data_IF_612952639826
#
_entry.id   IF_612952639826
#
_cell.length_a   1.000
_cell.length_b   1.000
_cell.length_c   1.000
_cell.angle_alpha   90.00
_cell.angle_beta   90.00
_cell.angle_gamma   90.00
#
_symmetry.space_group_name_H-M   'P 1'
#
loop_
_entity.id
_entity.type
_entity.pdbx_description
1 polymer ?
#
# COMPACT_ATOMS: atom_id res chain seq x y z
N UNK A 1 -0.93 -39.22 -34.13
CA UNK A 1 -2.62 -39.74 -34.48
C UNK A 1 -2.68 -40.96 -33.90
N UNK A 2 -3.05 -41.66 -32.88
CA UNK A 2 -3.61 -42.66 -31.73
C UNK A 2 -3.25 -42.62 -30.75
N UNK A 3 -4.48 -42.22 -30.17
CA UNK A 3 -5.55 -43.14 -29.71
C UNK A 3 -5.17 -44.29 -29.16
N UNK A 4 -5.05 -44.81 -28.15
CA UNK A 4 -6.11 -44.81 -26.61
C UNK A 4 -6.12 -46.47 -26.43
N UNK A 5 -6.36 -46.34 -24.95
CA UNK A 5 -6.81 -47.62 -24.47
C UNK A 5 -6.15 -48.52 -23.43
N UNK A 6 -6.05 -48.23 -22.26
CA UNK A 6 -6.08 -49.35 -20.93
C UNK A 6 -6.73 -48.99 -20.01
N UNK A 7 -8.05 -48.66 -19.60
CA UNK A 7 -8.49 -48.29 -18.50
C UNK A 7 -8.43 -50.00 -17.87
N UNK A 8 -8.44 -50.15 -16.42
CA UNK A 8 -9.21 -51.10 -15.75
C UNK A 8 -8.38 -51.87 -14.97
N UNK A 9 -7.84 -51.62 -13.67
CA UNK A 9 -7.75 -52.86 -12.20
C UNK A 9 -7.49 -52.54 -11.48
N UNK A 10 -9.20 -51.51 -10.73
CA UNK A 10 -9.77 -51.42 -9.75
C UNK A 10 -9.63 -52.49 -8.45
N UNK A 11 -9.35 -52.79 -7.58
CA UNK A 11 -9.61 -53.09 -6.32
C UNK A 11 -9.31 -54.48 -5.89
N UNK A 12 -8.09 -54.76 -5.09
CA UNK A 12 -8.21 -55.25 -3.68
C UNK A 12 -6.89 -54.71 -3.34
N UNK A 13 -6.99 -54.05 -1.92
CA UNK A 13 -7.30 -54.85 -0.46
C UNK A 13 -7.31 -53.47 0.10
N UNK A 14 -7.93 -53.85 0.84
CA UNK A 14 -8.79 -52.51 1.90
C UNK A 14 -8.29 -53.06 3.65
N UNK A 15 -7.42 -52.24 3.91
CA UNK A 15 -6.84 -52.09 5.82
C UNK A 15 -5.86 -52.39 6.22
N UNK A 16 -5.36 -51.68 7.04
CA UNK A 16 -5.63 -50.78 7.56
C UNK A 16 -4.52 -49.99 8.11
N UNK A 17 -5.27 -48.74 9.19
CA UNK A 17 -4.58 -47.68 10.20
C UNK A 17 -3.94 -46.83 9.37
N UNK A 18 -4.12 -45.49 10.20
CA UNK A 18 -3.61 -43.93 9.00
C UNK A 18 -2.47 -43.82 9.85
N UNK A 19 -1.38 -43.30 9.04
CA UNK A 19 -0.14 -42.18 9.34
C UNK A 19 -1.19 -41.29 8.94
N UNK A 20 -1.48 -40.41 10.26
CA UNK A 20 -1.86 -38.92 10.45
C UNK A 20 -0.80 -37.89 10.02
N UNK A 21 -0.19 -37.87 8.64
CA UNK A 21 0.81 -37.16 8.25
C UNK A 21 -0.43 -35.69 8.31
N UNK A 22 0.08 -34.97 9.22
CA UNK A 22 -0.32 -33.56 10.02
C UNK A 22 0.22 -32.65 8.96
N UNK A 23 -0.35 -32.19 7.66
CA UNK A 23 0.21 -31.85 6.64
C UNK A 23 0.39 -30.19 7.46
N UNK A 24 1.57 -29.85 8.13
CA UNK A 24 1.48 -28.69 8.49
C UNK A 24 1.59 -27.77 7.55
N UNK A 25 0.39 -27.05 7.34
CA UNK A 25 0.43 -25.72 6.88
C UNK A 25 0.99 -24.66 7.48
N UNK A 26 2.62 -24.97 6.98
CA UNK A 26 3.49 -23.52 7.15
C UNK A 26 2.96 -22.36 7.25
N UNK A 27 2.53 -21.78 8.65
CA UNK A 27 2.28 -20.67 8.88
C UNK A 27 2.73 -19.40 8.72
N UNK A 28 3.07 -19.19 6.67
CA UNK A 28 3.10 -17.95 6.85
C UNK A 28 2.84 -17.39 7.48
N UNK A 29 4.24 -16.41 8.09
CA UNK A 29 3.69 -15.25 9.06
C UNK A 29 2.94 -14.54 8.75
N UNK A 30 1.46 -14.32 9.29
CA UNK A 30 0.37 -13.97 8.57
C UNK A 30 0.66 -12.36 8.90
N UNK A 31 0.56 -11.53 7.59
CA UNK A 31 0.96 -9.67 7.18
C UNK A 31 0.03 -8.69 8.05
N UNK A 32 0.17 -8.78 8.90
CA UNK A 32 -0.13 -7.67 9.73
C UNK A 32 -1.44 -6.94 8.90
N UNK A 33 -2.51 -6.89 9.63
CA UNK A 33 -3.61 -6.37 9.02
C UNK A 33 -3.65 -4.77 9.41
N UNK A 34 -3.88 -3.54 8.39
CA UNK A 34 -4.17 -2.57 8.63
C UNK A 34 -5.12 -1.60 8.60
N UNK A 35 -5.39 -0.89 9.41
CA UNK A 35 -6.63 0.11 9.16
C UNK A 35 -6.84 1.09 7.80
N UNK A 36 -5.49 1.54 7.84
CA UNK A 36 -5.42 2.80 6.34
C UNK A 36 -4.24 2.65 5.94
N UNK A 37 -4.06 3.07 4.67
CA UNK A 37 -2.67 3.09 4.14
C UNK A 37 -2.59 5.10 3.13
N UNK A 38 -1.99 5.63 3.96
CA UNK A 38 -2.33 7.11 3.14
C UNK A 38 -1.06 7.30 2.68
N UNK A 39 -1.34 7.35 1.21
CA UNK A 39 -0.74 8.00 0.10
C UNK A 39 -0.61 9.29 -0.09
N UNK A 40 0.30 10.43 0.07
CA UNK A 40 0.28 11.89 -0.10
C UNK A 40 1.75 12.01 -1.20
N UNK A 41 0.36 11.95 -2.45
CA UNK A 41 1.12 12.16 -3.74
C UNK A 41 2.11 14.08 -3.95
N UNK A 42 3.49 13.74 -3.83
CA UNK A 42 4.20 15.00 -3.75
C UNK A 42 5.35 14.93 -4.94
N UNK A 43 6.02 15.72 -5.68
CA UNK A 43 7.29 16.09 -6.30
C UNK A 43 8.29 16.50 -6.09
N UNK A 44 9.66 16.84 -6.99
CA UNK A 44 10.20 17.00 -6.56
C UNK A 44 10.60 18.40 -5.94
N UNK A 45 10.21 19.28 -6.64
CA UNK A 45 10.27 20.48 -6.35
C UNK A 45 8.71 21.05 -4.83
N UNK A 46 8.29 19.91 -4.63
CA UNK A 46 7.60 20.25 -3.34
C UNK A 46 8.06 20.19 -2.02
N UNK A 47 8.98 20.51 -1.92
CA UNK A 47 9.66 20.28 -0.32
C UNK A 47 9.35 21.36 0.65
N UNK A 48 8.86 22.37 0.41
CA UNK A 48 7.98 23.01 1.50
C UNK A 48 6.85 22.92 1.86
N UNK A 49 5.91 22.22 0.39
CA UNK A 49 5.11 21.52 0.96
C UNK A 49 5.21 20.47 1.99
N UNK A 50 6.04 19.70 1.93
CA UNK A 50 6.17 18.79 2.66
C UNK A 50 6.40 19.00 3.86
N UNK A 51 7.30 19.72 4.20
CA UNK A 51 8.07 20.74 5.62
C UNK A 51 6.57 20.95 6.10
N UNK A 52 5.89 21.40 5.52
CA UNK A 52 4.31 21.88 5.89
C UNK A 52 3.73 20.54 6.35
N UNK A 53 3.43 19.83 5.56
CA UNK A 53 2.76 18.31 5.71
C UNK A 53 3.50 18.01 7.36
N UNK A 54 4.27 17.93 7.33
CA UNK A 54 5.40 17.62 8.88
C UNK A 54 5.27 18.09 9.80
N UNK A 55 4.84 19.61 9.68
CA UNK A 55 5.20 20.80 10.76
C UNK A 55 3.52 20.60 11.22
N UNK A 56 2.71 20.06 10.28
CA UNK A 56 0.51 20.53 10.76
C UNK A 56 0.28 18.96 11.03
N UNK A 57 0.28 18.07 10.11
CA UNK A 57 -1.33 17.34 9.99
C UNK A 57 -0.60 15.65 10.19
N UNK A 58 0.87 15.67 9.28
CA UNK A 58 1.47 14.33 9.57
C UNK A 58 2.29 14.43 10.80
N UNK A 59 2.05 13.28 11.51
CA UNK A 59 3.25 12.67 12.23
C UNK A 59 4.47 12.52 12.28
N UNK A 60 5.82 12.79 12.92
CA UNK A 60 6.93 12.39 12.55
C UNK A 60 7.34 11.49 13.75
N UNK A 61 8.44 10.83 12.68
CA UNK A 61 9.57 9.92 13.94
C UNK A 61 8.32 8.58 14.85
N UNK A 62 8.78 8.96 15.68
CA UNK A 62 7.79 7.64 17.17
C UNK A 62 6.61 8.40 17.30
N UNK A 63 6.37 9.60 17.29
CA UNK A 63 5.15 9.47 16.40
C UNK A 63 4.01 8.71 15.72
N UNK A 64 4.89 9.13 14.54
CA UNK A 64 4.93 7.89 13.07
C UNK A 64 4.42 6.58 13.40
N UNK A 65 5.59 5.84 14.14
CA UNK A 65 5.74 4.60 13.88
C UNK A 65 4.97 4.28 15.43
N UNK A 66 4.36 5.24 16.18
CA UNK A 66 3.19 4.78 16.89
C UNK A 66 2.17 4.70 16.19
N UNK A 67 1.41 5.73 15.62
CA UNK A 67 0.04 5.76 14.72
C UNK A 67 0.27 4.27 14.23
N UNK A 68 1.33 4.06 13.35
CA UNK A 68 1.51 2.67 12.72
C UNK A 68 1.33 1.30 13.91
N UNK A 69 1.79 0.85 14.56
CA UNK A 69 2.00 -0.07 15.49
C UNK A 69 0.56 0.20 16.42
N UNK A 70 -0.37 1.29 16.89
CA UNK A 70 -1.08 1.37 17.67
C UNK A 70 -2.31 1.29 16.85
N UNK A 71 -2.71 1.99 15.64
CA UNK A 71 -4.15 2.16 14.94
C UNK A 71 -3.59 1.66 13.44
N UNK A 72 -3.00 1.27 13.40
CA UNK A 72 -2.40 0.42 11.66
C UNK A 72 -2.72 1.75 10.77
N UNK A 73 -2.06 2.83 10.67
CA UNK A 73 -2.03 3.60 9.92
C UNK A 73 -1.06 4.39 9.64
N UNK A 74 -0.70 3.72 7.97
CA UNK A 74 0.41 4.22 7.67
C UNK A 74 0.01 5.41 6.81
N UNK A 75 1.20 6.30 6.84
CA UNK A 75 1.45 7.36 6.16
C UNK A 75 2.57 8.04 5.49
N UNK A 76 2.85 7.83 4.07
CA UNK A 76 3.83 8.05 3.26
C UNK A 76 3.86 8.82 1.95
N UNK A 77 4.90 9.65 1.95
CA UNK A 77 4.81 10.48 1.19
C UNK A 77 5.14 10.02 -0.55
N UNK A 78 4.12 10.02 -1.63
CA UNK A 78 4.52 9.25 -2.33
C UNK A 78 5.22 9.53 -3.67
N UNK A 79 6.72 9.26 -3.72
CA UNK A 79 7.55 9.46 -4.75
C UNK A 79 8.03 8.76 -6.31
N UNK A 80 8.31 9.14 -7.03
CA UNK A 80 9.03 8.09 -8.20
C UNK A 80 10.57 8.57 -8.50
N UNK A 81 10.92 8.25 -9.50
CA UNK A 81 12.34 8.79 -9.81
C UNK A 81 12.77 9.62 -10.54
N UNK A 82 13.20 10.33 -10.96
CA UNK A 82 14.23 11.13 -12.12
C UNK A 82 13.81 10.51 -13.40
N UNK A 83 14.32 11.07 -14.29
CA UNK A 83 14.26 10.41 -15.55
C UNK A 83 15.61 10.02 -15.80
N UNK A 84 16.56 10.29 -15.33
CA UNK A 84 17.89 10.02 -14.76
C UNK A 84 17.81 9.30 -13.48
N UNK A 85 18.14 8.22 -13.38
CA UNK A 85 18.38 7.37 -11.93
C UNK A 85 18.96 7.89 -11.37
N UNK A 86 19.24 8.15 -10.03
CA UNK A 86 20.59 8.44 -9.28
C UNK A 86 21.21 10.00 -9.58
N UNK A 87 20.43 11.20 -10.52
CA UNK A 87 20.49 12.69 -10.94
C UNK A 87 20.25 13.26 -9.38
N UNK A 88 20.45 14.45 -9.70
CA UNK A 88 20.35 15.57 -8.36
C UNK A 88 18.97 15.39 -7.97
N UNK A 89 18.20 15.69 -8.61
CA UNK A 89 16.68 15.15 -8.06
C UNK A 89 16.70 14.18 -6.84
N UNK A 90 16.82 13.15 -7.03
CA UNK A 90 17.02 11.51 -6.48
C UNK A 90 17.52 11.65 -5.29
N UNK A 91 19.00 12.02 -5.53
CA UNK A 91 19.74 12.28 -4.34
C UNK A 91 19.55 13.34 -3.49
N UNK A 92 18.67 14.05 -3.73
CA UNK A 92 17.99 15.27 -2.71
C UNK A 92 16.91 14.75 -2.21
N UNK A 93 16.08 13.79 -2.46
CA UNK A 93 14.80 12.81 -1.87
C UNK A 93 15.57 11.82 -0.91
N UNK A 94 16.86 11.23 -1.53
CA UNK A 94 16.99 10.32 -0.70
C UNK A 94 17.78 11.19 0.35
N UNK A 95 18.61 11.87 0.22
CA UNK A 95 18.91 12.90 1.96
C UNK A 95 17.75 13.15 2.40
N UNK A 96 16.55 13.73 2.11
CA UNK A 96 15.68 13.39 2.91
C UNK A 96 15.08 12.66 3.49
N UNK A 97 14.83 11.45 2.56
CA UNK A 97 14.46 9.95 3.01
C UNK A 97 15.20 9.50 4.20
N UNK A 98 16.77 9.60 4.43
CA UNK A 98 17.58 9.26 5.49
C UNK A 98 17.49 10.26 6.54
N UNK A 99 16.43 11.59 6.82
CA UNK A 99 15.94 12.48 7.77
C UNK A 99 15.07 12.11 8.35
N UNK A 100 13.76 11.75 7.74
CA UNK A 100 12.45 11.43 7.68
C UNK A 100 12.11 10.38 7.95
N UNK A 101 12.48 9.52 6.89
CA UNK A 101 11.72 8.35 6.18
C UNK A 101 10.44 7.89 6.71
N UNK A 102 9.83 9.03 5.14
CA UNK A 102 8.46 8.97 5.39
C UNK A 102 7.88 8.95 4.01
N UNK A 103 9.04 8.16 3.13
CA UNK A 103 8.72 8.32 1.44
C UNK A 103 8.04 6.65 1.10
N UNK A 104 7.85 6.43 0.18
CA UNK A 104 7.32 5.54 -0.38
C UNK A 104 7.66 5.71 -1.56
N UNK A 105 8.42 5.72 -2.21
CA UNK A 105 9.77 4.93 -3.37
C UNK A 105 8.78 4.18 -4.54
N UNK A 106 8.45 5.40 -5.87
CA UNK A 106 8.20 4.16 -7.11
C UNK A 106 8.87 4.19 -7.79
N UNK A 107 8.65 2.77 -8.20
CA UNK A 107 9.09 2.38 -9.81
C UNK A 107 8.47 3.16 -11.45
N UNK A 108 8.44 4.67 -11.10
CA UNK A 108 7.84 5.88 -11.75
C UNK A 108 8.38 6.81 -12.13
N UNK A 109 8.66 7.22 -13.27
CA UNK A 109 9.40 8.64 -13.66
C UNK A 109 8.23 9.16 -13.24
N UNK A 110 8.87 10.09 -12.79
CA UNK A 110 8.00 11.59 -12.25
C UNK A 110 7.52 12.75 -13.55
N UNK A 111 6.63 13.09 -13.56
CA UNK A 111 5.90 14.18 -14.58
C UNK A 111 4.41 14.77 -14.28
N UNK A 112 4.64 16.08 -15.24
CA UNK A 112 2.95 16.33 -15.06
C UNK A 112 2.15 15.49 -15.82
N UNK A 113 2.45 14.89 -16.44
CA UNK A 113 1.67 14.08 -17.69
C UNK A 113 1.60 12.54 -17.33
N UNK A 114 2.15 12.18 -16.19
CA UNK A 114 2.05 11.05 -15.58
C UNK A 114 1.80 10.96 -14.68
N UNK A 115 0.87 11.88 -13.77
CA UNK A 115 0.17 11.81 -12.64
C UNK A 115 -0.96 10.29 -12.27
N UNK A 116 -1.51 10.23 -13.05
CA UNK A 116 -2.02 9.08 -14.02
C UNK A 116 -2.18 7.68 -13.78
N UNK A 117 -0.52 7.47 -14.13
CA UNK A 117 0.29 6.25 -14.08
C UNK A 117 1.00 6.37 -12.75
N UNK A 118 0.97 7.97 -12.12
CA UNK A 118 1.38 7.56 -10.69
C UNK A 118 0.51 7.23 -9.49
N UNK A 119 -0.81 7.36 -9.64
CA UNK A 119 -1.92 7.14 -9.30
C UNK A 119 -2.04 5.15 -8.92
N UNK A 120 -1.99 5.08 -10.12
CA UNK A 120 -2.10 3.38 -10.92
C UNK A 120 -0.86 3.10 -9.60
N UNK A 121 0.34 3.45 -10.20
CA UNK A 121 1.34 2.83 -9.91
C UNK A 121 1.64 2.79 -8.07
N UNK A 122 1.36 3.89 -7.42
CA UNK A 122 1.22 3.90 -5.87
C UNK A 122 -0.32 2.48 -5.19
N UNK A 123 -1.05 2.73 -5.77
CA UNK A 123 -2.42 1.62 -5.49
C UNK A 123 -2.08 0.63 -5.44
N UNK A 124 -1.08 0.09 -6.74
CA UNK A 124 -0.55 -1.07 -7.09
C UNK A 124 0.47 -1.83 -6.19
N UNK A 125 1.65 -0.84 -5.89
CA UNK A 125 2.73 -1.06 -5.01
C UNK A 125 2.18 -1.42 -3.46
N UNK A 126 1.01 -0.28 -2.52
CA UNK A 126 0.54 -0.15 -1.63
C UNK A 126 -0.08 -1.71 -1.29
N UNK A 127 -1.38 -1.57 -1.97
CA UNK A 127 -2.07 -3.23 -1.85
C UNK A 127 -0.67 -4.28 -1.99
N UNK A 128 0.87 -4.39 -2.34
CA UNK A 128 1.47 -5.19 -2.50
C UNK A 128 2.10 -5.49 -0.83
N UNK A 129 2.82 -3.77 -0.79
CA UNK A 129 2.87 -4.15 0.37
C UNK A 129 2.73 -4.28 2.03
N UNK A 130 1.48 -3.66 1.49
CA UNK A 130 0.37 -3.44 3.17
C UNK A 130 -0.79 -3.79 2.89
N UNK A 131 -1.54 -5.11 3.61
CA UNK A 131 -2.96 -5.52 3.70
C UNK A 131 -3.45 -4.48 4.65
N UNK A 132 -4.66 -4.01 3.89
CA UNK A 132 -5.24 -2.75 4.72
C UNK A 132 -6.55 -2.34 4.09
N UNK A 133 -7.55 -2.55 4.90
CA UNK A 133 -8.88 -2.10 5.42
C UNK A 133 -9.17 -1.08 4.02
N UNK A 134 -8.40 0.23 4.11
CA UNK A 134 -8.57 1.09 3.19
C UNK A 134 -6.94 1.34 2.66
N UNK A 135 -7.31 2.41 1.60
CA UNK A 135 -6.00 2.65 0.69
C UNK A 135 -6.65 4.31 0.35
N UNK A 136 -5.64 5.27 0.34
CA UNK A 136 -6.20 6.42 0.90
C UNK A 136 -5.32 7.33 -0.26
N UNK A 137 -5.83 7.85 -1.04
CA UNK A 137 -4.41 9.30 -1.88
C UNK A 137 -4.81 10.19 -1.59
N UNK A 138 -4.18 11.27 -1.20
CA UNK A 138 -4.28 12.90 -1.01
C UNK A 138 -2.74 13.53 -2.08
N UNK A 139 -3.30 14.72 -2.02
CA UNK A 139 -2.06 15.88 -2.62
C UNK A 139 -1.43 16.41 -1.41
N UNK A 140 -0.67 16.72 -1.65
CA UNK A 140 0.75 17.70 -0.56
C UNK A 140 -0.03 18.90 -0.50
N UNK A 141 -0.81 19.49 -1.03
CA UNK A 141 -1.29 21.07 -0.92
C UNK A 141 -2.78 20.54 -0.04
N UNK A 142 -3.26 19.97 -0.01
CA UNK A 142 -4.09 19.42 1.35
C UNK A 142 -3.62 19.62 2.55
N UNK A 143 -5.26 19.48 3.52
CA UNK A 143 -4.71 19.33 5.43
C UNK A 143 -5.67 18.06 5.18
N UNK A 144 -5.19 17.02 6.14
CA UNK A 144 -6.53 16.02 6.04
C UNK A 144 -6.47 16.29 7.97
N UNK A 145 -7.52 16.22 8.49
CA UNK A 145 -7.75 15.49 9.74
C UNK A 145 -7.54 14.09 10.07
N UNK A 146 -6.85 13.51 10.53
CA UNK A 146 -6.52 11.97 10.19
C UNK A 146 -7.57 11.04 11.66
N UNK A 147 -7.69 11.69 12.57
CA UNK A 147 -9.23 11.33 13.78
C UNK A 147 -10.23 11.61 12.77
N UNK A 148 -11.25 12.31 12.26
CA UNK A 148 -12.12 12.59 11.75
C UNK A 148 -12.14 11.26 9.85
N UNK A 149 -11.04 11.66 9.14
CA UNK A 149 -10.99 10.42 8.57
C UNK A 149 -10.98 9.10 8.73
N UNK A 150 -10.09 8.66 9.75
CA UNK A 150 -10.45 7.20 10.32
C UNK A 150 -11.98 7.36 11.02
N UNK A 151 -12.37 8.14 11.67
CA UNK A 151 -13.73 7.60 11.84
C UNK A 151 -14.77 7.51 10.69
N UNK A 152 -14.27 8.18 9.68
CA UNK A 152 -15.43 8.30 9.28
C UNK A 152 -15.16 6.82 7.99
N UNK A 153 -13.97 6.42 7.84
CA UNK A 153 -14.00 5.12 7.71
C UNK A 153 -14.07 3.80 8.30
N UNK A 154 -14.02 3.84 9.77
CA UNK A 154 -14.58 3.22 10.55
C UNK A 154 -16.24 2.68 10.12
N UNK A 155 -16.68 3.12 10.44
CA UNK A 155 -18.19 3.08 9.91
C UNK A 155 -18.68 2.68 8.44
N UNK A 156 -17.84 2.97 7.28
CA UNK A 156 -18.03 2.06 6.10
C UNK A 156 -17.01 0.62 6.43
N UNK A 157 -16.90 0.22 7.48
CA UNK A 157 -15.81 -1.17 7.26
C UNK A 157 -17.24 -1.82 7.24
N UNK A 158 -18.45 -2.04 7.59
CA UNK A 158 -19.00 -3.27 6.80
C UNK A 158 -19.61 -3.12 5.52
N UNK A 159 -19.52 -2.51 4.68
CA UNK A 159 -19.96 -1.82 3.49
C UNK A 159 -18.78 -2.56 2.37
N UNK A 160 -18.85 -3.12 1.90
CA UNK A 160 -17.97 -3.80 0.27
C UNK A 160 -17.58 -2.90 -0.49
N UNK A 161 -16.38 -2.30 -1.12
CA UNK A 161 -16.30 -2.14 -2.08
C UNK A 161 -16.84 -0.44 -1.60
N UNK A 162 -15.77 0.14 -1.24
CA UNK A 162 -16.39 1.58 -1.17
C UNK A 162 -15.42 2.51 -1.49
N UNK A 163 -15.67 3.81 -2.22
CA UNK A 163 -14.86 4.47 -2.97
C UNK A 163 -15.25 5.71 -2.44
N UNK A 164 -14.67 6.62 -1.68
CA UNK A 164 -15.41 7.69 -1.09
C UNK A 164 -14.99 9.08 -1.44
N UNK A 165 -15.12 10.22 -2.11
CA UNK A 165 -14.03 11.05 -2.25
C UNK A 165 -15.40 12.27 -2.62
N UNK A 166 -14.90 13.74 -2.78
CA UNK A 166 -15.95 14.75 -3.40
C UNK A 166 -15.96 14.05 -4.74
N UNK A 167 -17.16 13.51 -5.12
CA UNK A 167 -17.13 13.27 -6.40
C UNK A 167 -17.54 13.93 -7.06
N UNK A 168 -17.52 14.62 -8.29
CA UNK A 168 -17.98 15.21 -9.26
C UNK A 168 -18.22 14.35 -10.22
N UNK A 169 -19.58 14.87 -10.80
CA UNK A 169 -20.28 14.37 -11.99
C UNK A 169 -19.37 15.54 -13.46
N UNK A 170 -19.31 14.67 -14.12
CA UNK A 170 -19.32 15.48 -15.45
C UNK A 170 -20.16 16.17 -16.16
N UNK A 171 -19.70 17.17 -17.16
CA UNK A 171 -20.73 17.70 -18.09
C UNK A 171 -21.49 16.99 -18.22
#
# INVERSE_FOLDING_TARGET
MELAAAKSAQESILSGAPISGDSEKGDSPKKRKYFMVVGINTAFSSRKRRDSVRATWMPQGEKRKKLEEEKGIIMRFVIGHGATLGGILDRAIEAEDRNHGDFLRLDHVEGYLELSAKTKTYFATAVKLWDAEYYVKVDDDVHVNIGTLAETLARHRKKPRVYIGCMKSGP
#
